data_IF_773939908235
#
_entry.id   IF_773939908235
#
_cell.length_a   1.000
_cell.length_b   1.000
_cell.length_c   1.000
_cell.angle_alpha   90.00
_cell.angle_beta   90.00
_cell.angle_gamma   90.00
#
_symmetry.space_group_name_H-M   'P 1'
#
loop_
_entity.id
_entity.type
_entity.pdbx_description
1 polymer ?
#
# COMPACT_ATOMS: atom_id res chain seq x y z
N UNK A 1 42.98 26.23 -57.68
CA UNK A 1 41.58 25.50 -57.13
C UNK A 1 42.27 24.27 -56.40
N UNK A 2 41.30 23.74 -54.82
CA UNK A 2 41.57 23.43 -54.09
C UNK A 2 42.00 23.43 -52.64
N UNK A 3 41.66 24.72 -51.66
CA UNK A 3 41.51 24.84 -50.71
C UNK A 3 40.00 25.25 -50.09
N UNK A 4 38.99 24.99 -50.80
CA UNK A 4 37.77 24.57 -50.49
C UNK A 4 37.23 23.61 -50.26
N UNK A 5 38.13 22.11 -50.80
CA UNK A 5 37.52 20.21 -49.81
C UNK A 5 38.28 20.08 -48.99
N UNK A 6 39.15 20.87 -48.18
CA UNK A 6 39.50 20.65 -46.91
C UNK A 6 38.61 21.35 -45.78
N UNK A 7 38.20 21.91 -46.02
CA UNK A 7 37.19 22.64 -45.01
C UNK A 7 35.61 22.02 -44.68
N UNK A 8 35.16 20.87 -45.62
CA UNK A 8 34.50 20.32 -45.50
C UNK A 8 34.76 19.12 -44.89
N UNK A 9 35.93 18.70 -44.85
CA UNK A 9 36.25 17.10 -44.05
C UNK A 9 36.56 17.12 -42.78
N UNK A 10 37.06 18.75 -42.19
CA UNK A 10 36.91 19.19 -41.03
C UNK A 10 35.52 18.60 -40.00
N UNK A 11 34.60 19.67 -40.98
CA UNK A 11 33.47 18.95 -40.23
C UNK A 11 32.65 18.35 -40.03
N UNK A 12 33.08 17.02 -40.61
CA UNK A 12 32.61 15.84 -40.65
C UNK A 12 32.91 14.99 -39.78
N UNK A 13 34.76 15.20 -39.44
CA UNK A 13 35.07 14.30 -38.43
C UNK A 13 34.39 14.43 -37.06
N UNK A 14 33.87 14.85 -36.40
CA UNK A 14 33.32 15.40 -34.99
C UNK A 14 32.68 14.61 -34.30
N UNK A 15 32.03 13.52 -34.77
CA UNK A 15 30.54 12.74 -34.34
C UNK A 15 30.42 11.73 -34.49
N UNK A 16 31.34 10.37 -33.89
CA UNK A 16 30.95 9.20 -34.14
C UNK A 16 31.51 8.72 -32.67
N UNK A 17 31.91 9.37 -31.82
CA UNK A 17 32.32 9.05 -30.20
C UNK A 17 31.95 10.30 -29.05
N UNK A 18 30.42 10.09 -29.17
CA UNK A 18 29.35 10.59 -28.24
C UNK A 18 27.82 10.50 -28.59
N UNK A 19 27.50 9.92 -29.50
CA UNK A 19 26.25 9.62 -29.69
C UNK A 19 25.34 8.48 -28.90
N UNK A 20 26.09 7.41 -28.05
CA UNK A 20 25.44 6.19 -27.53
C UNK A 20 25.31 6.43 -26.34
N UNK A 21 26.32 7.67 -25.50
CA UNK A 21 26.23 8.05 -24.33
C UNK A 21 25.24 8.78 -23.78
N UNK A 22 24.01 9.61 -24.28
CA UNK A 22 23.00 10.34 -24.02
C UNK A 22 21.37 9.24 -23.92
N UNK A 23 21.49 8.66 -25.37
CA UNK A 23 20.29 7.12 -25.34
C UNK A 23 20.86 6.41 -24.31
N UNK A 24 21.75 5.92 -23.54
CA UNK A 24 22.06 5.03 -22.36
C UNK A 24 21.39 5.58 -20.82
N UNK A 25 21.97 6.97 -20.77
CA UNK A 25 22.35 7.73 -19.68
C UNK A 25 20.43 8.15 -19.72
N UNK A 26 19.84 8.46 -20.92
CA UNK A 26 18.33 8.23 -20.36
C UNK A 26 16.90 7.58 -20.38
N UNK A 27 17.56 6.33 -21.13
CA UNK A 27 17.15 5.25 -20.82
C UNK A 27 17.49 4.45 -19.52
N UNK A 28 18.06 4.67 -18.49
CA UNK A 28 18.11 4.04 -17.45
C UNK A 28 17.93 5.12 -16.50
N UNK A 29 17.79 6.27 -16.12
CA UNK A 29 17.29 6.97 -15.76
C UNK A 29 15.68 7.44 -15.67
N UNK A 30 14.85 6.93 -17.21
CA UNK A 30 14.05 7.29 -17.45
C UNK A 30 13.05 5.90 -16.94
N UNK A 31 13.85 4.66 -17.00
CA UNK A 31 13.28 3.19 -16.24
C UNK A 31 13.61 3.12 -14.43
N UNK A 32 14.73 3.89 -14.08
CA UNK A 32 14.50 3.73 -13.07
C UNK A 32 13.11 5.02 -12.21
N UNK A 33 13.11 6.31 -12.97
CA UNK A 33 12.03 6.82 -12.95
C UNK A 33 10.65 6.09 -12.76
N UNK A 34 10.08 5.55 -14.00
CA UNK A 34 9.24 5.09 -14.30
C UNK A 34 8.96 3.75 -13.10
N UNK A 35 10.24 3.29 -12.67
CA UNK A 35 9.53 1.88 -11.83
C UNK A 35 9.43 2.12 -10.38
N UNK A 36 9.92 3.52 -9.89
CA UNK A 36 9.58 3.96 -8.72
C UNK A 36 8.17 4.43 -8.66
N UNK A 37 8.11 4.85 -10.10
CA UNK A 37 6.32 5.59 -10.18
C UNK A 37 5.15 4.50 -9.77
N UNK A 38 5.76 3.30 -10.73
CA UNK A 38 4.76 2.11 -10.20
C UNK A 38 4.69 1.32 -8.94
N UNK A 39 5.86 1.82 -8.01
CA UNK A 39 6.06 0.88 -7.05
C UNK A 39 5.53 1.70 -5.42
N UNK A 40 5.85 3.28 -6.47
CA UNK A 40 4.87 4.42 -5.44
C UNK A 40 3.35 3.95 -5.53
N UNK A 41 3.00 4.11 -7.00
CA UNK A 41 1.56 3.66 -7.20
C UNK A 41 1.09 2.91 -6.45
N UNK A 42 1.98 1.55 -6.48
CA UNK A 42 1.13 0.41 -5.63
C UNK A 42 0.93 0.65 -3.64
N UNK A 43 2.20 1.45 -3.73
CA UNK A 43 2.05 1.48 -2.22
C UNK A 43 0.99 2.38 -1.88
N UNK A 44 0.91 3.49 -2.66
CA UNK A 44 -0.02 4.50 -2.31
C UNK A 44 -1.79 3.81 -2.45
N UNK A 45 -1.89 3.13 -3.50
CA UNK A 45 -3.06 2.40 -3.29
C UNK A 45 -3.42 1.04 -2.17
N UNK A 46 -2.49 0.62 -1.54
CA UNK A 46 -2.77 -0.32 -0.62
C UNK A 46 -2.84 0.65 0.78
N UNK A 47 -1.69 1.84 0.91
CA UNK A 47 -1.94 2.42 1.98
C UNK A 47 -3.11 2.82 1.86
N UNK A 48 -4.16 3.50 1.66
CA UNK A 48 -5.44 4.04 1.07
C UNK A 48 -6.36 2.94 1.32
N UNK A 49 -6.13 1.92 0.84
CA UNK A 49 -7.17 0.69 1.50
C UNK A 49 -6.89 0.26 2.47
N UNK A 50 -5.63 0.07 2.96
CA UNK A 50 -5.71 -0.08 4.67
C UNK A 50 -5.67 0.94 5.48
N UNK A 51 -5.69 2.16 5.21
CA UNK A 51 -6.28 3.14 5.96
C UNK A 51 -7.90 3.41 6.34
N UNK A 52 -8.33 2.84 5.21
CA UNK A 52 -9.86 3.06 4.88
C UNK A 52 -10.79 1.62 5.77
N UNK A 53 -9.89 0.48 5.53
CA UNK A 53 -9.97 -1.09 6.61
C UNK A 53 -10.02 -0.33 7.72
N UNK A 54 -8.78 0.61 8.75
CA UNK A 54 -8.83 0.60 10.01
C UNK A 54 -9.76 1.56 10.13
N UNK A 55 -9.99 2.54 9.31
CA UNK A 55 -10.93 3.77 9.85
C UNK A 55 -12.55 2.94 10.01
N UNK A 56 -12.77 2.17 9.20
CA UNK A 56 -14.43 1.70 9.31
C UNK A 56 -13.73 0.44 10.14
N UNK A 57 -13.23 -0.29 9.87
CA UNK A 57 -12.97 -1.32 11.27
C UNK A 57 -13.01 -0.65 12.71
N UNK A 58 -12.22 0.04 13.21
CA UNK A 58 -12.77 0.55 14.16
C UNK A 58 -13.69 1.29 14.50
N UNK A 59 -14.13 1.72 13.61
CA UNK A 59 -15.72 2.67 14.40
C UNK A 59 -16.97 1.04 14.21
N UNK A 60 -17.06 0.21 13.51
CA UNK A 60 -17.58 -0.78 13.68
C UNK A 60 -17.62 -1.70 15.30
N UNK A 61 -16.16 -2.40 15.66
CA UNK A 61 -15.50 -2.52 16.54
C UNK A 61 -16.40 -1.70 17.44
N UNK A 62 -15.74 -0.65 18.27
CA UNK A 62 -16.25 0.29 19.09
C UNK A 62 -17.78 0.30 19.17
N UNK A 63 -18.72 0.48 18.22
CA UNK A 63 -20.04 0.14 17.96
C UNK A 63 -20.71 -0.88 18.74
N UNK A 64 -20.08 -2.19 18.04
CA UNK A 64 -20.27 -3.56 18.27
C UNK A 64 -20.03 -3.84 20.10
N UNK A 65 -18.93 -3.18 20.31
CA UNK A 65 -18.51 -3.08 22.07
C UNK A 65 -20.42 -2.82 23.24
N UNK A 66 -20.83 -1.38 22.40
CA UNK A 66 -22.00 -0.88 23.00
C UNK A 66 -23.50 -1.30 22.43
N UNK A 67 -23.31 -1.81 21.27
CA UNK A 67 -24.89 -1.83 20.43
C UNK A 67 -24.95 -3.53 19.96
N UNK A 68 -25.84 -3.80 20.17
CA UNK A 68 -25.96 -5.37 18.79
C UNK A 68 -25.80 -4.86 17.66
N UNK A 69 -26.00 -5.59 16.85
CA UNK A 69 -26.06 -5.66 15.28
C UNK A 69 -27.40 -4.84 14.64
N UNK A 70 -27.38 -3.46 14.53
CA UNK A 70 -28.91 -2.80 13.80
C UNK A 70 -28.74 -3.02 12.42
N UNK A 71 -27.53 -2.42 12.39
CA UNK A 71 -27.49 -2.14 10.53
C UNK A 71 -26.60 -3.32 9.89
N UNK A 72 -26.78 -3.96 9.37
CA UNK A 72 -25.95 -4.90 8.66
C UNK A 72 -24.85 -4.56 7.44
N UNK A 73 -25.30 -3.37 6.90
CA UNK A 73 -24.55 -2.44 6.02
C UNK A 73 -23.17 -2.22 6.58
N UNK A 74 -23.32 -2.07 7.75
CA UNK A 74 -21.42 -1.95 8.45
C UNK A 74 -20.88 -3.04 8.11
N UNK A 75 -21.26 -4.46 8.52
CA UNK A 75 -20.52 -5.84 8.22
C UNK A 75 -20.70 -6.22 6.65
N UNK A 76 -21.38 -5.62 5.80
CA UNK A 76 -21.29 -5.45 4.32
C UNK A 76 -20.51 -4.49 3.91
N UNK A 77 -20.00 -3.59 4.46
CA UNK A 77 -18.72 -2.86 4.15
C UNK A 77 -17.51 -3.46 4.20
N UNK A 78 -17.68 -3.90 5.72
CA UNK A 78 -16.34 -4.51 6.24
C UNK A 78 -16.41 -5.68 4.99
N UNK A 79 -16.92 -6.60 4.55
CA UNK A 79 -16.82 -7.55 3.33
C UNK A 79 -16.55 -7.24 2.61
N UNK A 80 -17.14 -5.80 2.29
CA UNK A 80 -16.41 -5.10 0.80
C UNK A 80 -15.00 -5.03 0.85
N UNK A 81 -14.66 -4.28 1.54
CA UNK A 81 -13.19 -4.20 1.93
C UNK A 81 -12.18 -5.43 2.37
N UNK A 82 -12.90 -6.19 2.51
CA UNK A 82 -12.13 -7.91 2.69
C UNK A 82 -11.80 -7.81 1.02
N UNK A 83 -12.95 -8.10 0.49
CA UNK A 83 -12.59 -8.22 -1.26
C UNK A 83 -11.69 -7.48 -1.89
N UNK A 84 -11.78 -6.08 -1.33
CA UNK A 84 -10.76 -5.44 -1.90
C UNK A 84 -9.39 -5.59 -1.41
N UNK A 85 -9.17 -5.61 -0.44
CA UNK A 85 -7.72 -6.61 0.30
C UNK A 85 -7.48 -7.69 -0.73
N UNK A 86 -8.27 -8.73 -0.91
CA UNK A 86 -7.98 -9.94 -1.47
C UNK A 86 -7.49 -9.78 -2.84
N UNK A 87 -8.16 -8.77 -3.91
CA UNK A 87 -7.01 -8.59 -4.70
C UNK A 87 -5.87 -7.78 -5.26
N UNK A 88 -5.65 -7.13 -3.88
CA UNK A 88 -4.19 -6.53 -3.66
C UNK A 88 -2.86 -6.86 -2.98
N UNK A 89 -3.73 -7.33 -1.64
CA UNK A 89 -2.98 -7.64 -0.75
C UNK A 89 -2.48 -8.90 -0.73
N UNK A 90 -1.29 -9.05 0.08
CA UNK A 90 -0.70 -10.57 0.58
C UNK A 90 -1.79 -11.67 1.21
N UNK A 91 -1.30 -12.73 0.89
CA UNK A 91 -2.26 -13.50 2.08
C UNK A 91 -2.17 -13.49 3.79
N UNK A 92 -1.12 -12.72 4.05
CA UNK A 92 -1.25 -12.47 5.56
C UNK A 92 -2.03 -11.45 6.03
N UNK A 93 -2.00 -10.50 5.37
CA UNK A 93 -2.41 -9.41 5.64
C UNK A 93 -4.34 -9.43 5.13
N UNK A 94 -4.72 -10.48 4.02
CA UNK A 94 -5.92 -11.20 3.41
C UNK A 94 -6.42 -11.96 4.75
N UNK A 95 -5.00 -12.90 5.49
CA UNK A 95 -5.75 -13.81 6.71
C UNK A 95 -6.18 -12.75 7.39
N UNK A 96 -5.54 -11.55 8.27
CA UNK A 96 -5.58 -10.73 8.96
C UNK A 96 -7.10 -9.71 9.45
N UNK A 97 -7.35 -9.06 7.73
CA UNK A 97 -8.53 -8.92 7.63
C UNK A 97 -9.65 -9.63 8.21
N UNK A 98 -9.84 -10.64 7.30
CA UNK A 98 -11.05 -11.90 7.53
C UNK A 98 -10.96 -12.39 9.43
N UNK A 99 -9.72 -12.77 10.00
CA UNK A 99 -9.69 -12.98 11.41
C UNK A 99 -10.55 -11.38 12.25
N UNK A 100 -10.12 -10.16 11.76
CA UNK A 100 -10.48 -9.20 12.60
C UNK A 100 -12.38 -9.13 11.92
N UNK A 101 -13.11 -9.54 10.82
CA UNK A 101 -14.18 -9.42 10.42
C UNK A 101 -14.69 -10.55 11.41
N UNK A 102 -14.18 -11.70 11.43
CA UNK A 102 -15.03 -12.82 12.16
C UNK A 102 -14.90 -12.31 14.15
N UNK A 103 -13.71 -11.82 14.17
CA UNK A 103 -14.06 -11.02 15.94
C UNK A 103 -14.97 -9.92 15.74
N UNK A 104 -15.35 -9.37 14.91
CA UNK A 104 -15.98 -8.49 15.42
C UNK A 104 -17.58 -8.82 14.48
N UNK A 105 -17.98 -9.91 14.17
CA UNK A 105 -18.97 -10.60 14.02
C UNK A 105 -19.64 -11.18 15.06
N UNK A 106 -18.86 -12.29 16.20
CA UNK A 106 -18.94 -12.47 17.14
C UNK A 106 -19.30 -11.25 18.20
N UNK A 107 -18.85 -10.33 18.29
CA UNK A 107 -18.81 -9.18 19.02
C UNK A 107 -20.17 -8.78 18.77
N UNK A 108 -20.75 -8.83 18.32
CA UNK A 108 -22.01 -8.19 17.65
C UNK A 108 -23.03 -9.11 18.48
N UNK A 109 -22.82 -10.56 18.56
CA UNK A 109 -23.54 -11.31 19.41
C UNK A 109 -22.97 -11.67 20.66
N UNK A 110 -22.54 -10.66 21.60
CA UNK A 110 -22.45 -10.59 22.84
C UNK A 110 -22.98 -9.21 23.80
N UNK A 111 -22.88 -9.69 25.11
CA UNK A 111 -23.78 -8.78 25.89
C UNK A 111 -22.65 -7.15 25.55
N UNK A 112 -24.28 -6.29 25.58
CA UNK A 112 -23.95 -4.56 25.22
C UNK A 112 -22.58 -4.42 26.30
N UNK A 113 -21.26 -3.94 26.17
CA UNK A 113 -20.67 -3.21 27.31
C UNK A 113 -21.25 -1.51 28.04
N UNK A 114 -21.47 -0.93 28.91
CA UNK A 114 -21.15 0.46 29.43
C UNK A 114 -20.26 0.59 29.23
N UNK A 115 -20.35 2.38 29.12
CA UNK A 115 -19.32 3.75 28.61
C UNK A 115 -18.09 3.21 29.68
N UNK A 116 -17.77 2.75 31.21
CA UNK A 116 -17.00 2.75 32.09
C UNK A 116 -16.55 1.20 31.69
N UNK A 117 -16.82 0.44 31.02
CA UNK A 117 -16.04 -1.26 30.76
C UNK A 117 -15.36 -0.53 29.44
N UNK A 118 -16.29 -0.27 28.88
CA UNK A 118 -15.92 0.48 27.09
C UNK A 118 -14.06 1.36 27.24
N UNK A 119 -14.23 2.33 28.45
CA UNK A 119 -12.93 3.30 28.85
C UNK A 119 -11.79 2.23 29.59
N UNK A 120 -12.12 1.32 30.77
CA UNK A 120 -11.27 -0.04 30.94
C UNK A 120 -10.80 -0.67 30.06
N UNK A 121 -11.36 -1.09 29.12
CA UNK A 121 -11.06 -1.97 27.89
C UNK A 121 -10.14 -1.18 27.04
N UNK A 122 -10.32 -0.10 26.56
CA UNK A 122 -9.60 0.93 25.95
C UNK A 122 -8.05 1.38 26.40
N UNK A 123 -7.96 1.31 27.98
CA UNK A 123 -6.66 1.60 28.72
C UNK A 123 -5.88 0.57 28.70
N UNK A 124 -6.72 -0.85 28.58
CA UNK A 124 -5.90 -1.96 28.49
C UNK A 124 -4.93 -1.93 27.24
N UNK A 125 -3.20 -2.26 27.54
CA UNK A 125 -2.32 -2.40 26.37
C UNK A 125 -2.36 -2.99 24.89
N UNK A 126 -3.32 -3.97 24.91
CA UNK A 126 -3.71 -5.00 24.59
C UNK A 126 -5.28 -4.72 23.82
N UNK A 127 -5.86 -4.20 23.86
CA UNK A 127 -7.16 -3.52 23.40
C UNK A 127 -7.43 -3.47 21.76
N UNK A 128 -6.77 -3.35 21.16
CA UNK A 128 -6.78 -2.99 19.53
C UNK A 128 -6.76 -3.96 18.79
N UNK A 129 -7.96 -4.24 18.41
CA UNK A 129 -8.26 -5.80 17.45
C UNK A 129 -7.89 -5.75 16.17
N UNK A 130 -7.36 -4.40 15.72
CA UNK A 130 -6.78 -4.39 14.32
C UNK A 130 -5.07 -4.06 14.68
N UNK A 131 -4.48 -4.54 15.72
CA UNK A 131 -3.30 -4.13 15.70
C UNK A 131 -2.30 -5.37 15.19
N UNK A 132 -2.78 -6.49 15.30
CA UNK A 132 -2.39 -7.25 14.15
C UNK A 132 -2.21 -7.25 12.21
N UNK A 133 -3.97 -6.84 12.20
CA UNK A 133 -3.63 -6.42 10.56
C UNK A 133 -2.66 -4.99 10.18
N UNK A 134 -2.86 -4.09 10.71
CA UNK A 134 -2.17 -3.13 10.81
C UNK A 134 -0.18 -3.44 10.83
N UNK A 135 -0.01 -4.22 11.95
CA UNK A 135 1.31 -5.00 11.41
C UNK A 135 1.62 -5.53 10.14
N UNK A 136 0.71 -6.57 9.96
CA UNK A 136 0.93 -7.34 8.66
C UNK A 136 1.23 -6.23 7.20
N UNK A 137 -0.12 -5.06 7.24
CA UNK A 137 0.02 -4.39 6.28
C UNK A 137 1.54 -3.33 6.34
N UNK A 138 1.89 -3.42 7.29
CA UNK A 138 3.62 -2.57 7.60
C UNK A 138 4.20 -3.45 7.15
N UNK A 139 3.86 -4.69 7.30
CA UNK A 139 5.37 -5.75 7.00
C UNK A 139 5.39 -5.45 5.43
N UNK A 140 3.94 -5.31 4.71
CA UNK A 140 3.84 -5.83 3.49
C UNK A 140 4.49 -4.07 2.63
N UNK A 141 4.21 -3.18 3.10
CA UNK A 141 4.53 -2.50 2.71
C UNK A 141 6.31 -2.37 2.49
N UNK A 142 6.45 -2.69 3.74
CA UNK A 142 7.93 -2.83 3.70
C UNK A 142 8.72 -3.44 2.47
N UNK A 143 8.12 -4.75 2.53
CA UNK A 143 8.81 -5.66 1.46
C UNK A 143 8.34 -5.21 0.25
N UNK A 144 7.17 -4.31 -0.32
CA UNK A 144 7.08 -3.60 -1.54
C UNK A 144 8.14 -2.84 -1.93
N UNK A 145 8.22 -1.65 -0.87
CA UNK A 145 9.45 -1.05 -0.94
C UNK A 145 10.93 -1.46 -0.92
N UNK A 146 11.01 -2.65 -0.24
CA UNK A 146 12.95 -3.43 -0.38
C UNK A 146 12.75 -3.69 -1.81
N UNK A 147 11.73 -4.46 -2.35
CA UNK A 147 11.45 -5.16 -4.16
C UNK A 147 11.84 -3.83 -4.63
N UNK A 148 10.98 -2.80 -4.74
CA UNK A 148 11.19 -1.27 -5.46
C UNK A 148 12.94 -0.89 -5.44
N UNK A 149 13.35 -1.11 -4.35
CA UNK A 149 14.78 -0.98 -3.99
C UNK A 149 15.99 -1.53 -4.69
N UNK A 150 15.81 -3.15 -4.76
CA UNK A 150 16.63 -3.99 -4.80
C UNK A 150 16.71 -3.97 -6.38
N UNK A 151 15.55 -4.05 -7.09
CA UNK A 151 15.62 -3.85 -8.57
C UNK A 151 16.20 -2.51 -9.16
N UNK A 152 16.91 -1.90 -8.46
CA UNK A 152 17.94 -0.87 -8.66
C UNK A 152 19.66 -1.27 -9.00
N UNK A 153 19.90 -2.48 -8.25
CA UNK A 153 20.96 -3.29 -8.41
C UNK A 153 21.23 -4.03 -9.66
#
# INVERSE_FOLDING_TARGET
MDNTLTSILAALGGSVIGATTPVLSNFVLQRSVTQRELTNREIAQREDLYSEFIRQGTACYVKALSQSLENIDEIVAMFALVNRIRLFASGSVLEAAESFVKTLVEKYGEKNMSIDQIKSVALEQHADPLNDFALKCRAELREIYERGTWRRG
#
